data_IF_670621226173
#
_entry.id   IF_670621226173
#
_cell.length_a   1.000
_cell.length_b   1.000
_cell.length_c   1.000
_cell.angle_alpha   90.00
_cell.angle_beta   90.00
_cell.angle_gamma   90.00
#
_symmetry.space_group_name_H-M   'P 1'
#
loop_
_entity.id
_entity.type
_entity.pdbx_description
1 polymer ?
#
# COMPACT_ATOMS: atom_id res chain seq x y z
N UNK A 1 22.67 -10.78 -1.70
CA UNK A 1 21.03 -10.48 -1.60
C UNK A 1 20.61 -11.52 -1.79
N UNK A 2 19.00 -12.37 -1.01
CA UNK A 2 18.42 -13.36 -1.47
C UNK A 2 18.07 -12.40 -2.23
N UNK A 3 17.36 -13.46 -3.45
CA UNK A 3 16.43 -12.70 -4.32
C UNK A 3 14.88 -12.87 -3.82
N UNK A 4 14.36 -11.94 -3.94
CA UNK A 4 12.57 -11.51 -3.87
C UNK A 4 11.88 -12.11 -5.39
N UNK A 5 12.76 -12.83 -5.64
CA UNK A 5 11.77 -13.37 -7.32
C UNK A 5 11.20 -12.07 -8.03
N UNK A 6 11.69 -10.78 -7.75
CA UNK A 6 11.14 -10.00 -8.40
C UNK A 6 12.37 -9.17 -9.29
N UNK A 7 11.81 -8.74 -10.29
CA UNK A 7 12.79 -7.87 -11.26
C UNK A 7 12.25 -6.53 -11.63
N UNK A 8 12.29 -5.16 -10.96
CA UNK A 8 11.78 -3.94 -11.28
C UNK A 8 13.16 -3.44 -12.48
N UNK A 9 12.40 -3.04 -13.56
CA UNK A 9 13.11 -2.27 -15.21
C UNK A 9 12.40 -1.21 -15.37
N UNK A 10 13.33 0.10 -15.08
CA UNK A 10 13.30 1.53 -15.94
C UNK A 10 13.85 1.42 -16.76
N UNK A 11 13.00 1.95 -17.93
CA UNK A 11 13.89 1.83 -19.30
C UNK A 11 13.61 3.29 -19.43
N UNK A 12 14.39 3.96 -20.42
CA UNK A 12 14.22 5.32 -21.04
C UNK A 12 13.28 5.07 -22.46
N UNK A 13 12.78 5.87 -22.69
CA UNK A 13 11.60 5.62 -24.23
C UNK A 13 12.63 6.52 -24.87
N UNK A 14 12.83 5.81 -26.04
CA UNK A 14 13.89 6.28 -26.97
C UNK A 14 13.10 7.83 -27.52
N UNK A 15 11.90 8.22 -27.72
CA UNK A 15 11.02 9.71 -27.74
C UNK A 15 11.81 10.31 -27.29
N UNK A 16 12.35 11.42 -27.91
CA UNK A 16 12.83 12.50 -27.74
C UNK A 16 11.92 13.53 -26.99
N UNK A 17 12.40 13.63 -25.12
CA UNK A 17 11.59 14.17 -23.86
C UNK A 17 11.10 13.41 -23.01
N UNK A 18 11.89 11.92 -23.25
CA UNK A 18 12.58 11.17 -21.91
C UNK A 18 11.50 10.92 -20.74
N UNK A 19 9.59 10.58 -21.17
CA UNK A 19 9.37 10.07 -19.65
C UNK A 19 9.88 8.14 -19.46
N UNK A 20 10.52 7.81 -18.30
CA UNK A 20 11.08 6.89 -18.21
C UNK A 20 9.61 5.65 -18.15
N UNK A 21 9.47 4.65 -18.94
CA UNK A 21 8.79 3.53 -18.88
C UNK A 21 9.37 2.72 -17.32
N UNK A 22 8.17 2.13 -17.09
CA UNK A 22 8.09 1.14 -15.88
C UNK A 22 7.60 -0.03 -15.61
N UNK A 23 7.61 -1.20 -15.30
CA UNK A 23 7.24 -2.46 -15.27
C UNK A 23 6.16 -2.22 -14.45
N UNK A 24 5.11 -2.39 -14.58
CA UNK A 24 3.76 -2.01 -13.21
C UNK A 24 3.84 -3.56 -12.28
N UNK A 25 3.96 -3.39 -11.27
CA UNK A 25 3.61 -4.83 -10.84
C UNK A 25 2.40 -5.00 -10.35
N UNK A 26 2.19 -6.03 -10.55
CA UNK A 26 0.90 -7.24 -10.66
C UNK A 26 0.65 -7.49 -8.96
N UNK A 27 -0.41 -7.80 -8.58
CA UNK A 27 -1.14 -7.83 -7.54
C UNK A 27 -0.39 -8.89 -6.25
N UNK A 28 0.42 -10.12 -7.10
CA UNK A 28 0.95 -11.06 -6.23
C UNK A 28 2.21 -10.18 -6.03
N UNK A 29 3.06 -9.53 -7.40
CA UNK A 29 4.31 -8.51 -7.02
C UNK A 29 3.93 -7.62 -6.16
N UNK A 30 3.28 -6.95 -5.70
CA UNK A 30 2.59 -5.51 -5.08
C UNK A 30 2.77 -5.86 -3.85
N UNK A 31 1.98 -7.62 -3.17
CA UNK A 31 1.82 -8.17 -2.01
C UNK A 31 3.23 -8.63 -1.62
N UNK A 32 3.89 -8.82 -2.32
CA UNK A 32 5.82 -9.64 -2.23
C UNK A 32 6.46 -8.43 -1.61
N UNK A 33 6.13 -7.25 -2.42
CA UNK A 33 7.17 -5.96 -1.76
C UNK A 33 6.25 -5.66 -0.55
N UNK A 34 5.40 -5.30 -0.42
CA UNK A 34 4.67 -5.10 0.94
C UNK A 34 5.50 -6.13 2.41
N UNK A 35 5.46 -6.82 1.98
CA UNK A 35 5.28 -8.30 2.93
C UNK A 35 7.51 -8.26 3.20
N UNK A 36 8.32 -8.40 1.75
CA UNK A 36 9.43 -8.80 1.93
C UNK A 36 10.25 -8.14 1.66
N UNK A 37 10.20 -6.71 1.21
CA UNK A 37 10.97 -5.70 0.65
C UNK A 37 12.00 -5.13 1.41
N UNK A 38 13.43 -5.52 1.48
CA UNK A 38 14.46 -5.51 2.49
C UNK A 38 14.92 -3.68 2.35
N UNK A 39 14.05 -2.46 2.76
CA UNK A 39 14.19 -1.50 2.96
C UNK A 39 15.62 -0.70 3.58
N UNK A 40 16.09 -1.52 4.78
CA UNK A 40 17.50 -0.96 5.22
C UNK A 40 18.33 -1.80 4.60
N UNK A 41 18.19 -2.12 3.07
CA UNK A 41 19.63 -2.72 2.51
C UNK A 41 19.73 -1.63 1.84
N UNK A 42 18.85 -0.66 1.08
CA UNK A 42 18.79 0.16 0.36
C UNK A 42 19.25 2.07 0.86
N UNK A 43 18.47 2.09 1.80
CA UNK A 43 18.32 2.88 2.79
C UNK A 43 18.83 2.63 4.40
N UNK A 44 20.00 2.87 4.57
CA UNK A 44 20.98 2.21 6.12
C UNK A 44 20.35 3.92 6.96
N UNK A 45 20.67 3.31 7.87
CA UNK A 45 20.08 4.44 9.35
C UNK A 45 18.83 4.01 9.58
N UNK A 46 18.76 5.13 10.50
CA UNK A 46 17.04 5.33 11.44
C UNK A 46 15.83 5.11 10.45
N UNK A 47 15.79 6.24 9.09
CA UNK A 47 14.43 6.60 8.61
C UNK A 47 14.48 5.30 7.79
N UNK A 48 15.79 4.22 7.28
CA UNK A 48 15.45 3.38 6.39
C UNK A 48 14.43 2.19 7.32
N UNK A 49 14.99 2.39 8.75
CA UNK A 49 14.16 1.13 9.67
C UNK A 49 12.94 1.71 9.62
N UNK A 50 12.25 3.59 9.67
CA UNK A 50 11.33 3.50 9.95
C UNK A 50 10.13 3.25 9.02
N UNK A 51 11.21 3.29 7.63
CA UNK A 51 10.03 3.14 6.50
C UNK A 51 9.92 2.05 6.87
N UNK A 52 10.75 0.81 6.28
CA UNK A 52 11.07 -0.74 6.71
C UNK A 52 9.42 -1.04 7.69
N UNK A 53 9.45 -0.65 8.52
CA UNK A 53 8.50 -1.03 9.99
C UNK A 53 6.46 -0.37 9.33
N UNK A 54 6.84 1.17 8.84
CA UNK A 54 5.38 1.48 8.43
C UNK A 54 5.08 0.56 7.19
N UNK A 55 5.89 -0.38 6.25
CA UNK A 55 5.33 -1.26 5.34
C UNK A 55 5.02 -2.37 5.95
N UNK A 56 5.90 -2.95 7.20
CA UNK A 56 5.43 -4.26 8.14
C UNK A 56 3.83 -3.67 8.40
N UNK A 57 3.51 -2.41 8.76
CA UNK A 57 2.77 -2.39 9.96
C UNK A 57 1.60 -2.36 8.89
N UNK A 58 1.79 -1.54 7.75
CA UNK A 58 0.46 -1.71 6.79
C UNK A 58 0.30 -3.18 5.99
N UNK A 59 1.08 -4.10 5.70
CA UNK A 59 0.94 -5.22 5.70
C UNK A 59 0.14 -5.79 6.60
N UNK A 60 -0.02 -5.85 7.46
CA UNK A 60 -0.53 -6.48 8.71
C UNK A 60 -1.78 -5.78 9.02
N UNK A 61 -2.06 -4.50 8.56
CA UNK A 61 -3.24 -4.12 8.61
C UNK A 61 -4.18 -4.69 7.04
N UNK A 62 -3.63 -4.67 6.03
CA UNK A 62 -3.85 -5.54 5.08
C UNK A 62 -4.35 -6.73 5.15
N UNK A 63 -3.96 -7.28 5.71
CA UNK A 63 -3.65 -9.09 6.18
C UNK A 63 -5.45 -9.21 6.87
N UNK A 64 -5.62 -8.12 7.94
CA UNK A 64 -6.96 -7.81 8.36
C UNK A 64 -8.16 -7.59 7.74
N UNK A 65 -7.53 -6.56 6.61
CA UNK A 65 -8.85 -6.02 6.14
C UNK A 65 -9.12 -7.61 5.18
N UNK A 66 -8.25 -8.31 4.69
CA UNK A 66 -8.67 -9.77 3.79
C UNK A 66 -9.14 -10.72 4.83
N UNK A 67 -8.98 -10.72 6.13
CA UNK A 67 -9.11 -11.80 6.93
C UNK A 67 -10.94 -12.31 6.82
N UNK A 68 -10.68 -13.74 6.61
CA UNK A 68 -12.34 -14.25 6.54
C UNK A 68 -12.97 -14.45 8.15
N UNK A 69 -12.17 -14.17 9.02
CA UNK A 69 -12.82 -14.57 10.46
C UNK A 69 -13.59 -13.49 10.66
N UNK A 70 -14.08 -13.56 11.87
CA UNK A 70 -15.32 -12.79 12.11
C UNK A 70 -13.92 -12.14 13.35
N UNK A 71 -14.15 -10.23 13.37
CA UNK A 71 -13.07 -9.67 13.98
C UNK A 71 -13.94 -9.21 15.12
N UNK A 72 -13.35 -9.44 16.14
CA UNK A 72 -13.39 -8.89 17.85
C UNK A 72 -13.56 -7.77 18.00
N UNK A 73 -14.25 -7.03 18.61
CA UNK A 73 -13.70 -5.50 19.18
C UNK A 73 -12.57 -5.43 19.03
N UNK A 74 -12.06 -5.71 20.30
CA UNK A 74 -10.95 -5.58 20.52
C UNK A 74 -9.63 -5.49 19.07
N UNK A 75 -10.06 -6.68 18.10
CA UNK A 75 -9.14 -6.15 16.97
C UNK A 75 -9.72 -5.22 16.07
N UNK A 76 -10.41 -5.00 15.92
CA UNK A 76 -10.89 -3.37 15.56
C UNK A 76 -10.36 -2.23 15.89
N UNK A 77 -10.80 -2.37 16.93
CA UNK A 77 -9.90 -0.79 17.80
C UNK A 77 -8.69 -0.79 17.80
N UNK A 78 -8.19 -2.54 17.74
CA UNK A 78 -6.46 -2.32 17.75
C UNK A 78 -6.39 -1.91 16.23
N UNK A 79 -7.43 -2.16 15.06
CA UNK A 79 -6.98 -1.88 13.92
C UNK A 79 -6.81 -0.28 13.43
N UNK A 80 -7.57 0.11 13.85
CA UNK A 80 -7.80 1.69 14.26
C UNK A 80 -6.47 2.34 14.89
N UNK A 81 -6.56 2.04 16.06
CA UNK A 81 -5.27 2.46 16.59
C UNK A 81 -4.19 2.13 15.41
N UNK A 82 -3.50 1.15 14.93
CA UNK A 82 -2.79 0.81 13.78
C UNK A 82 -2.74 1.36 13.14
N UNK A 83 -4.03 1.68 12.15
CA UNK A 83 -4.15 2.49 11.02
C UNK A 83 -3.62 4.20 10.74
N UNK A 84 -3.88 4.39 12.21
CA UNK A 84 -4.26 5.73 12.51
C UNK A 84 -2.48 6.09 13.20
N UNK A 85 -1.66 5.25 13.60
CA UNK A 85 -0.22 5.43 13.75
C UNK A 85 0.49 4.99 12.45
N UNK A 86 -0.09 4.07 11.74
CA UNK A 86 0.61 4.42 10.01
C UNK A 86 0.42 5.71 9.51
N UNK A 87 -0.17 6.37 9.02
CA UNK A 87 -0.41 7.93 9.10
C UNK A 87 0.26 8.72 9.70
N UNK A 88 0.45 8.59 11.07
CA UNK A 88 1.09 9.32 11.80
C UNK A 88 2.61 9.10 11.44
N UNK A 89 3.12 8.11 11.47
CA UNK A 89 4.36 7.95 11.03
C UNK A 89 5.08 7.97 9.89
N UNK A 90 3.85 7.49 8.32
CA UNK A 90 4.53 8.11 7.49
C UNK A 90 4.25 9.58 7.26
N UNK A 91 3.83 10.74 7.98
CA UNK A 91 3.78 12.03 8.43
C UNK A 91 4.68 12.74 9.31
N UNK A 92 5.78 11.78 9.36
CA UNK A 92 6.88 11.95 11.00
C UNK A 92 7.75 13.35 10.44
N UNK A 93 7.64 14.03 10.88
CA UNK A 93 8.48 15.29 10.58
C UNK A 93 9.97 15.26 10.58
N UNK A 94 10.47 16.25 10.18
CA UNK A 94 12.19 16.37 10.31
C UNK A 94 12.44 17.45 11.46
N UNK A 95 13.05 16.77 12.22
CA UNK A 95 13.67 17.81 13.69
C UNK A 95 14.70 17.93 13.23
N UNK A 96 14.81 19.36 13.77
CA UNK A 96 15.96 20.09 13.45
C UNK A 96 16.37 20.50 14.67
N UNK A 97 17.48 20.72 15.40
CA UNK A 97 17.62 22.22 15.99
C UNK A 97 18.01 22.95 15.95
N UNK A 98 17.90 24.42 17.05
CA UNK A 98 17.70 25.60 16.95
C UNK A 98 18.89 26.24 15.91
N UNK A 99 20.00 25.64 16.06
CA UNK A 99 21.15 25.66 15.33
C UNK A 99 20.76 25.40 13.63
N UNK A 100 19.53 25.00 13.05
CA UNK A 100 18.93 24.60 11.82
C UNK A 100 19.76 23.17 11.09
N UNK A 101 20.69 22.22 12.48
CA UNK A 101 21.15 20.96 12.18
C UNK A 101 20.13 19.85 11.76
N UNK A 102 19.66 19.27 11.05
CA UNK A 102 18.86 17.98 11.30
C UNK A 102 19.32 17.13 12.55
N UNK A 103 18.60 17.04 13.12
CA UNK A 103 18.14 15.57 14.53
C UNK A 103 17.40 14.25 13.42
N UNK A 104 16.91 14.76 12.90
CA UNK A 104 16.29 13.96 12.31
C UNK A 104 15.75 13.62 11.23
N UNK A 105 15.45 13.04 9.81
CA UNK A 105 14.88 13.17 8.72
C UNK A 105 13.65 12.49 8.68
N UNK A 106 12.63 13.37 7.99
CA UNK A 106 11.07 12.63 8.23
C UNK A 106 11.08 12.15 6.99
N UNK A 107 9.62 11.56 7.23
CA UNK A 107 9.83 10.25 5.44
C UNK A 107 9.00 10.80 4.83
N UNK A 108 8.07 11.26 4.79
CA UNK A 108 6.89 12.04 3.71
C UNK A 108 5.92 13.35 4.49
N UNK A 109 5.68 14.14 3.46
CA UNK A 109 5.15 15.39 3.87
C UNK A 109 3.62 14.83 4.34
N UNK A 110 2.80 15.35 5.15
CA UNK A 110 1.59 15.44 5.37
C UNK A 110 0.37 16.11 4.06
N UNK A 111 0.90 16.72 2.88
CA UNK A 111 0.52 17.00 1.74
C UNK A 111 0.34 15.71 0.97
N UNK A 112 1.48 14.92 1.79
CA UNK A 112 1.51 13.56 0.50
C UNK A 112 0.65 12.45 0.96
N UNK A 113 -0.33 12.72 2.06
CA UNK A 113 -1.57 11.71 2.22
C UNK A 113 -2.52 11.84 1.89
N UNK A 114 -2.99 10.46 1.29
CA UNK A 114 -3.74 10.16 -0.33
C UNK A 114 -4.69 10.04 0.70
N UNK A 115 -6.29 9.87 -0.53
CA UNK A 115 -7.69 9.54 -0.11
C UNK A 115 -8.03 8.32 0.31
N UNK A 116 -6.75 7.71 -0.08
CA UNK A 116 -6.99 6.25 0.19
C UNK A 116 -6.25 6.09 1.83
N UNK A 117 -5.23 6.68 2.50
CA UNK A 117 -4.63 6.67 3.82
C UNK A 117 -5.53 7.26 4.70
N UNK A 118 -6.41 8.25 4.66
CA UNK A 118 -8.07 9.06 5.17
C UNK A 118 -8.76 8.01 5.43
N UNK A 119 -8.75 7.24 4.42
CA UNK A 119 -10.20 6.32 4.01
C UNK A 119 -9.86 4.96 5.44
N UNK A 120 -8.70 4.85 5.22
CA UNK A 120 -8.27 3.56 6.01
C UNK A 120 -7.79 3.93 7.11
N UNK A 121 -7.61 4.80 7.91
CA UNK A 121 -7.19 5.33 9.36
C UNK A 121 -8.74 5.80 9.90
N UNK A 122 -9.70 6.36 9.32
CA UNK A 122 -10.92 7.16 9.52
C UNK A 122 -12.27 6.63 9.54
N UNK A 123 -12.27 5.42 8.19
CA UNK A 123 -13.59 5.42 8.05
C UNK A 123 -13.22 3.88 7.77
N UNK A 124 -12.67 2.50 7.24
CA UNK A 124 -12.39 1.81 7.26
C UNK A 124 -12.72 1.55 9.02
N UNK A 125 -12.65 1.26 9.92
CA UNK A 125 -12.53 1.38 11.35
C UNK A 125 -13.79 0.92 11.45
N UNK A 126 -14.84 2.23 11.39
CA UNK A 126 -16.27 2.49 11.39
C UNK A 126 -17.29 1.25 10.53
N UNK A 127 -16.43 1.06 9.02
CA UNK A 127 -16.94 0.42 8.42
C UNK A 127 -17.10 -1.11 8.75
N UNK A 128 -15.78 -1.17 9.85
CA UNK A 128 -15.84 -2.83 10.25
C UNK A 128 -17.10 -2.67 11.12
N UNK A 129 -16.85 -2.19 12.39
CA UNK A 129 -18.35 -2.15 13.27
C UNK A 129 -19.76 -2.14 12.47
N UNK A 130 -19.60 -1.65 11.81
CA UNK A 130 -20.79 -1.63 10.97
C UNK A 130 -21.47 -2.60 10.36
N UNK A 131 -20.47 -3.17 9.68
CA UNK A 131 -20.65 -4.70 8.77
C UNK A 131 -20.46 -5.58 10.02
N UNK A 132 -19.74 -5.76 11.29
CA UNK A 132 -19.88 -6.76 12.32
C UNK A 132 -21.69 -6.91 12.76
N UNK A 133 -22.19 -5.81 12.84
CA UNK A 133 -22.84 -5.39 13.60
C UNK A 133 -24.61 -6.59 12.35
N UNK A 134 -23.99 -6.64 11.38
CA UNK A 134 -25.27 -7.25 10.26
C UNK A 134 -24.36 -8.41 10.22
N UNK A 135 -23.66 -8.90 10.69
CA UNK A 135 -22.86 -10.01 10.42
C UNK A 135 -22.42 -9.90 9.00
N UNK A 136 -21.72 -9.01 8.35
CA UNK A 136 -20.65 -9.03 7.37
C UNK A 136 -19.72 -8.41 7.57
N UNK A 137 -18.72 -9.21 6.67
CA UNK A 137 -17.16 -9.38 6.26
C UNK A 137 -16.57 -8.15 5.51
N UNK A 138 -15.57 -7.10 5.91
CA UNK A 138 -15.26 -6.15 5.02
C UNK A 138 -14.32 -6.87 3.51
N UNK A 139 -13.82 -7.70 3.83
CA UNK A 139 -13.69 -8.71 2.42
C UNK A 139 -15.22 -9.22 1.17
N UNK A 140 -16.07 -8.86 1.87
CA UNK A 140 -17.15 -9.12 0.59
C UNK A 140 -17.28 -8.09 -0.01
N UNK A 141 -17.13 -6.55 0.55
CA UNK A 141 -16.73 -5.60 -0.41
C UNK A 141 -15.49 -5.30 -1.15
N UNK A 142 -14.67 -6.42 -1.64
CA UNK A 142 -13.39 -6.15 -2.27
C UNK A 142 -13.85 -6.17 -3.67
N UNK A 143 -13.47 -5.57 -4.44
CA UNK A 143 -13.28 -5.86 -5.63
C UNK A 143 -12.74 -6.69 -6.78
N UNK A 144 -11.90 -7.72 -5.67
CA UNK A 144 -11.12 -8.84 -6.36
C UNK A 144 -11.39 -9.85 -6.91
N UNK A 145 -12.63 -10.15 -7.17
CA UNK A 145 -13.54 -11.20 -8.08
C UNK A 145 -13.72 -10.63 -9.28
N UNK A 146 -13.89 -9.36 -9.47
CA UNK A 146 -14.40 -8.59 -10.35
C UNK A 146 -13.16 -8.57 -11.72
N UNK A 147 -11.84 -8.09 -10.91
CA UNK A 147 -10.70 -7.79 -11.86
C UNK A 147 -10.02 -9.49 -11.85
N UNK A 148 -10.53 -10.48 -11.32
CA UNK A 148 -9.94 -11.50 -11.41
C UNK A 148 -10.78 -12.05 -12.39
N UNK A 149 -12.03 -11.73 -13.37
CA UNK A 149 -12.76 -12.05 -14.06
C UNK A 149 -12.63 -11.17 -15.43
N UNK A 150 -11.89 -10.25 -15.11
CA UNK A 150 -11.59 -9.35 -15.90
C UNK A 150 -10.04 -9.92 -16.98
N UNK A 151 -9.40 -10.49 -16.16
CA UNK A 151 -7.97 -11.38 -16.23
C UNK A 151 -8.93 -12.51 -17.15
N UNK A 152 -9.22 -12.98 -16.75
CA UNK A 152 -10.20 -14.29 -17.34
C UNK A 152 -11.09 -14.41 -18.76
N UNK A 153 -11.68 -12.98 -19.00
CA UNK A 153 -11.68 -12.47 -20.26
C UNK A 153 -10.71 -11.57 -21.27
N UNK A 154 -9.53 -11.56 -20.52
CA UNK A 154 -8.25 -11.25 -21.81
C UNK A 154 -7.98 -12.40 -22.47
N UNK A 155 -7.86 -13.50 -21.44
CA UNK A 155 -7.45 -14.79 -22.36
C UNK A 155 -8.51 -15.40 -23.48
N UNK A 156 -9.51 -15.14 -23.45
CA UNK A 156 -10.76 -15.44 -24.36
C UNK A 156 -11.24 -14.89 -25.68
N UNK A 157 -10.73 -13.81 -26.10
CA UNK A 157 -10.46 -12.63 -27.09
C UNK A 157 -9.52 -12.49 -27.69
N UNK A 158 -8.68 -13.59 -28.17
CA UNK A 158 -8.03 -13.22 -29.18
C UNK A 158 -8.39 -12.98 -30.46
N UNK A 159 -9.35 -11.90 -30.95
CA UNK A 159 -9.77 -11.73 -32.21
C UNK A 159 -10.36 -10.13 -32.15
N UNK A 160 -9.33 -9.41 -32.85
CA UNK A 160 -10.31 -7.86 -33.23
C UNK A 160 -9.27 -7.13 -32.12
N UNK A 161 -8.78 -5.49 -33.26
CA UNK A 161 -8.27 -4.39 -31.97
C UNK A 161 -9.67 -3.47 -32.45
N UNK A 162 -9.96 -2.27 -31.83
CA UNK A 162 -10.97 -1.50 -32.07
C UNK A 162 -9.94 -0.20 -30.63
N UNK A 163 -9.51 0.82 -31.21
CA UNK A 163 -9.36 1.92 -30.84
C UNK A 163 -10.32 2.81 -30.30
N UNK A 164 -10.16 3.40 -29.60
CA UNK A 164 -11.14 4.91 -29.10
C UNK A 164 -12.68 4.99 -28.48
N UNK A 165 -13.09 5.35 -27.48
CA UNK A 165 -12.95 7.03 -26.90
C UNK A 165 -13.52 7.06 -26.43
N UNK A 166 -13.78 8.06 -25.17
CA UNK A 166 -15.37 8.84 -24.57
C UNK A 166 -15.26 8.48 -22.67
#
# INVERSE_FOLDING_TARGET
MASIGMNFRFYNSETIGGKYKWTALMGLAKKRVLEKFPVTSYLPGSRGHTIEKLWQNFFSLYKLMCSKDELADATINKFEIDAQNCVFTFCQPTLKKATKEIIQKGIYQRQDVTPYMHILACHIPAFMRSLKSEDLKLQYFSSSSLEKKSSTWLWGNWAYPIYNWA
#
